data_IF_332769517452
#
_entry.id   IF_332769517452
#
_cell.length_a   1.000
_cell.length_b   1.000
_cell.length_c   1.000
_cell.angle_alpha   90.00
_cell.angle_beta   90.00
_cell.angle_gamma   90.00
#
_symmetry.space_group_name_H-M   'P 1'
#
loop_
_entity.id
_entity.type
_entity.pdbx_description
1 polymer ?
#
# COMPACT_ATOMS: atom_id res chain seq x y z
N UNK A 1 3.39 -14.12 -1.25
CA UNK A 1 4.58 -13.26 -2.01
C UNK A 1 5.93 -13.93 -1.58
N UNK A 2 7.09 -14.48 -2.38
CA UNK A 2 7.47 -15.01 -1.89
C UNK A 2 8.57 -14.52 -3.32
N UNK A 3 8.91 -13.22 -3.98
CA UNK A 3 9.93 -13.20 -4.72
C UNK A 3 11.38 -13.79 -4.52
N UNK A 4 11.56 -14.20 -4.98
CA UNK A 4 12.81 -15.50 -4.92
C UNK A 4 14.36 -14.61 -4.58
N UNK A 5 14.67 -15.84 -3.61
CA UNK A 5 16.39 -15.95 -3.17
C UNK A 5 16.97 -17.04 -4.45
N UNK A 6 18.04 -16.11 -5.02
CA UNK A 6 19.11 -16.72 -5.85
C UNK A 6 20.15 -15.95 -6.17
N UNK A 7 21.03 -16.15 -4.39
CA UNK A 7 22.82 -15.72 -4.85
C UNK A 7 23.57 -17.38 -5.44
N UNK A 8 24.07 -16.96 -6.69
CA UNK A 8 24.96 -18.59 -7.07
C UNK A 8 26.15 -19.10 -5.71
N UNK A 9 26.00 -20.30 -6.19
CA UNK A 9 27.60 -20.87 -5.43
C UNK A 9 28.58 -20.40 -5.08
N UNK A 10 29.00 -19.96 -4.68
CA UNK A 10 30.53 -20.42 -3.97
C UNK A 10 30.84 -21.63 -2.93
N UNK A 11 31.08 -22.43 -3.07
CA UNK A 11 31.85 -23.72 -2.05
C UNK A 11 32.78 -23.10 -1.33
N UNK A 12 32.67 -22.97 0.06
CA UNK A 12 33.84 -23.74 1.28
C UNK A 12 33.64 -24.10 2.09
N UNK A 13 33.58 -25.71 2.50
CA UNK A 13 33.81 -27.02 3.64
C UNK A 13 34.35 -26.05 4.82
N UNK A 14 33.63 -26.10 5.91
CA UNK A 14 34.36 -26.72 6.98
C UNK A 14 33.68 -27.06 7.77
N UNK A 15 33.90 -28.26 8.47
CA UNK A 15 33.44 -29.17 9.42
C UNK A 15 33.50 -28.93 10.92
N UNK A 16 32.71 -29.72 11.23
CA UNK A 16 32.56 -29.95 12.85
C UNK A 16 32.67 -29.03 13.87
N UNK A 17 31.54 -28.70 15.13
CA UNK A 17 31.82 -30.07 16.43
C UNK A 17 30.19 -29.82 17.22
N UNK A 18 30.18 -30.51 18.10
CA UNK A 18 28.76 -30.71 18.78
C UNK A 18 29.18 -30.49 19.87
N UNK A 19 27.76 -30.18 20.44
CA UNK A 19 27.78 -30.43 22.29
C UNK A 19 27.38 -29.85 22.98
N UNK A 20 26.14 -29.34 23.41
CA UNK A 20 25.70 -29.38 25.20
C UNK A 20 25.91 -28.70 26.26
N UNK A 21 25.36 -27.55 26.83
CA UNK A 21 25.46 -27.83 28.19
C UNK A 21 24.28 -27.07 29.23
N UNK A 22 23.47 -27.67 29.22
CA UNK A 22 22.62 -27.49 30.69
C UNK A 22 23.65 -26.39 31.77
N UNK A 23 23.50 -25.51 32.45
CA UNK A 23 23.27 -25.22 33.91
C UNK A 23 22.39 -24.29 34.30
N UNK A 24 21.79 -24.42 35.23
CA UNK A 24 20.68 -23.52 35.88
C UNK A 24 21.50 -22.81 36.78
N UNK A 25 20.99 -21.60 37.40
CA UNK A 25 21.53 -21.42 38.61
C UNK A 25 20.10 -20.10 39.35
N UNK A 26 20.12 -20.72 40.18
CA UNK A 26 18.72 -20.02 41.31
C UNK A 26 19.72 -18.94 41.93
N UNK A 27 18.80 -17.96 42.22
CA UNK A 27 19.77 -16.47 43.20
C UNK A 27 18.40 -16.20 43.75
N UNK A 28 18.33 -16.59 45.34
CA UNK A 28 17.18 -15.89 45.63
C UNK A 28 18.27 -14.95 46.97
N UNK A 29 17.15 -13.66 47.42
CA UNK A 29 17.12 -12.80 48.25
C UNK A 29 17.41 -11.40 48.15
N UNK A 30 16.44 -10.56 48.72
CA UNK A 30 16.29 -9.75 49.51
C UNK A 30 15.06 -8.57 49.35
N UNK A 31 14.37 -8.57 50.75
CA UNK A 31 13.08 -7.41 51.36
C UNK A 31 12.84 -6.26 50.68
N UNK A 32 11.98 -6.01 51.11
CA UNK A 32 11.36 -4.55 51.80
C UNK A 32 10.11 -4.47 52.14
N UNK A 33 9.54 -3.64 52.93
CA UNK A 33 9.79 -2.25 53.73
C UNK A 33 8.85 -1.64 53.11
N UNK A 34 8.07 -2.08 53.83
CA UNK A 34 6.46 -1.29 53.73
C UNK A 34 7.03 0.31 53.51
N UNK A 35 6.76 1.11 52.85
CA UNK A 35 5.81 2.19 52.60
C UNK A 35 4.53 3.02 52.13
N UNK A 36 3.48 3.37 52.05
CA UNK A 36 2.44 3.38 51.99
C UNK A 36 2.36 4.75 50.34
N UNK A 37 1.72 4.51 49.81
CA UNK A 37 1.75 5.57 48.22
C UNK A 37 0.39 5.19 48.60
N UNK A 38 -0.47 6.16 49.13
CA UNK A 38 -1.72 6.91 48.67
C UNK A 38 -1.84 7.13 46.84
N UNK A 39 -2.75 5.97 46.66
CA UNK A 39 -2.76 5.70 44.77
C UNK A 39 -4.11 6.42 44.64
N UNK A 40 -3.54 7.74 44.20
CA UNK A 40 -4.57 8.57 43.07
C UNK A 40 -5.10 7.51 42.02
N UNK A 41 -6.99 7.77 41.93
CA UNK A 41 -7.32 7.18 41.59
C UNK A 41 -6.87 7.57 40.04
N UNK A 42 -6.81 7.03 38.68
CA UNK A 42 -6.30 7.43 37.55
C UNK A 42 -7.35 8.10 36.78
N UNK A 43 -6.71 9.32 36.18
CA UNK A 43 -7.45 10.11 35.79
C UNK A 43 -7.63 9.84 34.02
N UNK A 44 -9.33 9.15 34.07
CA UNK A 44 -8.99 9.01 32.69
C UNK A 44 -10.27 9.63 31.50
N UNK A 45 -8.55 10.41 31.53
CA UNK A 45 -8.90 11.27 30.40
C UNK A 45 -9.12 10.50 29.06
N UNK A 46 -10.52 11.03 28.71
CA UNK A 46 -11.22 10.44 28.00
C UNK A 46 -10.64 11.57 26.57
N UNK A 47 -9.88 10.31 25.80
CA UNK A 47 -9.26 10.86 24.54
C UNK A 47 -10.28 11.07 23.59
N UNK A 48 -10.72 12.18 22.71
CA UNK A 48 -11.14 12.34 21.38
C UNK A 48 -11.46 11.21 20.80
N UNK A 49 -12.13 10.68 20.15
CA UNK A 49 -10.87 9.50 18.83
C UNK A 49 -10.62 10.74 18.21
N UNK A 50 -9.34 9.56 17.44
CA UNK A 50 -8.89 10.38 16.48
C UNK A 50 -9.89 10.19 15.01
N UNK A 51 -10.44 11.68 14.17
CA UNK A 51 -10.61 11.42 12.83
C UNK A 51 -10.06 12.10 12.29
N UNK A 52 -9.49 11.07 11.08
CA UNK A 52 -8.66 11.53 10.23
C UNK A 52 -9.40 12.66 9.05
N UNK A 53 -8.14 13.99 8.91
CA UNK A 53 -9.16 14.70 8.15
C UNK A 53 -9.78 14.33 7.16
N UNK A 54 -11.15 14.65 6.67
CA UNK A 54 -12.00 14.20 5.94
C UNK A 54 -12.54 12.93 5.71
N UNK A 55 -12.76 12.54 6.73
CA UNK A 55 -13.37 11.49 7.09
C UNK A 55 -14.81 11.55 7.11
N UNK A 56 -15.30 10.59 6.09
CA UNK A 56 -16.91 10.57 5.36
C UNK A 56 -17.70 9.48 6.74
N UNK A 57 -18.85 10.17 6.72
CA UNK A 57 -19.91 9.79 7.70
C UNK A 57 -20.24 8.52 7.04
N UNK A 58 -21.05 7.42 7.67
CA UNK A 58 -21.64 5.98 7.18
C UNK A 58 -22.39 6.13 5.72
N UNK A 59 -23.02 7.39 5.70
CA UNK A 59 -24.21 7.62 4.73
C UNK A 59 -23.36 8.32 3.26
N UNK A 60 -22.27 9.00 3.70
CA UNK A 60 -21.44 9.81 2.53
C UNK A 60 -20.55 8.64 1.88
N UNK A 61 -19.87 7.38 2.58
CA UNK A 61 -19.49 6.61 2.34
C UNK A 61 -20.16 5.40 1.36
N UNK A 62 -21.41 5.31 1.95
CA UNK A 62 -22.40 4.25 0.86
C UNK A 62 -22.72 4.93 0.01
N UNK A 63 -23.10 6.36 0.02
CA UNK A 63 -23.21 7.42 -1.17
C UNK A 63 -21.90 7.86 -2.19
N UNK A 64 -20.78 6.59 -2.08
CA UNK A 64 -19.72 6.79 -2.63
C UNK A 64 -18.74 8.04 -2.35
N UNK A 65 -18.66 8.29 -1.54
CA UNK A 65 -17.75 9.98 -1.52
C UNK A 65 -16.17 9.29 -0.73
N UNK A 66 -15.45 9.82 -1.44
CA UNK A 66 -14.13 9.64 -1.49
C UNK A 66 -13.56 9.97 0.32
N UNK A 67 -12.94 9.09 0.67
CA UNK A 67 -12.24 9.36 1.85
C UNK A 67 -10.65 10.19 1.72
N UNK A 68 -10.94 11.20 3.00
CA UNK A 68 -9.84 12.29 3.19
C UNK A 68 -10.65 13.38 2.49
N UNK A 69 -12.01 13.29 2.05
CA UNK A 69 -12.46 14.33 0.84
C UNK A 69 -13.82 15.01 1.08
N UNK A 70 -14.12 14.30 2.38
CA UNK A 70 -15.31 14.70 2.89
C UNK A 70 -15.66 16.16 3.88
N UNK A 71 -16.81 17.01 3.44
CA UNK A 71 -16.28 18.08 4.06
C UNK A 71 -17.92 17.89 5.42
N UNK A 72 -17.15 18.08 6.69
CA UNK A 72 -18.35 17.70 7.94
C UNK A 72 -18.97 19.26 8.58
N UNK A 73 -18.90 20.34 7.60
CA UNK A 73 -19.19 21.48 7.86
C UNK A 73 -20.74 21.60 7.06
N UNK A 74 -21.32 21.10 5.68
CA UNK A 74 -21.65 21.36 4.61
C UNK A 74 -22.38 19.74 4.40
N UNK A 75 -21.70 18.90 4.82
CA UNK A 75 -22.22 17.33 4.83
C UNK A 75 -21.73 16.85 2.76
N UNK A 76 -21.05 17.80 1.82
CA UNK A 76 -20.43 17.43 0.62
C UNK A 76 -19.41 16.64 1.23
N UNK A 77 -19.57 16.33 -0.12
CA UNK A 77 -18.01 14.98 -0.59
C UNK A 77 -17.38 15.33 -1.91
N UNK A 78 -16.54 15.15 -1.99
CA UNK A 78 -15.74 14.25 -3.73
C UNK A 78 -16.24 13.06 -3.99
N UNK A 79 -16.61 12.50 -4.86
CA UNK A 79 -16.77 11.20 -5.53
C UNK A 79 -15.52 10.71 -5.45
N UNK A 80 -15.37 9.59 -5.43
CA UNK A 80 -14.39 8.38 -6.32
C UNK A 80 -13.92 8.79 -7.29
N UNK A 81 -12.54 8.88 -8.11
CA UNK A 81 -12.31 9.35 -9.35
C UNK A 81 -13.11 7.56 -10.44
N UNK A 82 -13.73 6.96 -9.60
CA UNK A 82 -14.35 6.04 -10.68
C UNK A 82 -16.02 5.83 -10.64
N UNK A 83 -16.20 7.28 -10.12
CA UNK A 83 -18.03 7.71 -9.85
C UNK A 83 -18.05 8.85 -10.20
N UNK A 84 -19.79 8.94 -11.32
CA UNK A 84 -19.82 10.34 -11.91
C UNK A 84 -20.85 11.12 -10.62
N UNK A 85 -20.49 12.33 -10.03
CA UNK A 85 -21.28 13.20 -9.60
C UNK A 85 -22.45 14.04 -10.45
N UNK A 86 -23.69 13.65 -10.10
CA UNK A 86 -24.84 14.11 -10.49
C UNK A 86 -25.61 14.54 -9.21
N UNK A 87 -25.58 15.82 -9.10
CA UNK A 87 -26.33 16.53 -8.13
C UNK A 87 -25.03 16.45 -7.21
N UNK A 88 -26.18 15.92 -6.16
CA UNK A 88 -25.10 15.89 -4.53
C UNK A 88 -25.02 14.62 -4.05
N UNK A 89 -25.12 13.36 -5.15
CA UNK A 89 -24.92 11.82 -5.12
C UNK A 89 -23.82 11.70 -5.76
N UNK A 90 -23.00 10.53 -5.30
CA UNK A 90 -21.69 10.09 -6.28
C UNK A 90 -22.91 8.83 -6.64
N UNK A 91 -22.76 8.73 -8.16
CA UNK A 91 -23.24 7.35 -8.74
C UNK A 91 -21.97 6.32 -9.45
N UNK A 92 -22.20 5.33 -9.45
CA UNK A 92 -21.90 4.64 -10.06
C UNK A 92 -21.93 5.12 -11.77
N UNK A 93 -20.83 5.26 -12.86
CA UNK A 93 -20.98 5.45 -14.12
C UNK A 93 -21.64 4.74 -15.05
N UNK A 94 -22.21 5.25 -16.10
CA UNK A 94 -23.19 4.32 -16.85
C UNK A 94 -22.29 3.79 -17.85
N UNK A 95 -21.13 3.96 -18.77
CA UNK A 95 -20.50 3.11 -19.26
C UNK A 95 -18.82 3.41 -18.86
N UNK A 96 -17.64 2.81 -19.13
CA UNK A 96 -16.40 3.15 -18.75
C UNK A 96 -16.07 4.34 -19.45
N UNK A 97 -15.23 5.08 -18.62
CA UNK A 97 -14.89 6.46 -18.41
C UNK A 97 -13.03 6.81 -17.91
N UNK A 98 -12.14 7.07 -18.90
CA UNK A 98 -10.98 7.73 -18.13
C UNK A 98 -11.60 7.99 -16.73
N UNK A 99 -10.08 7.42 -15.49
CA UNK A 99 -10.01 8.65 -14.59
C UNK A 99 -8.82 8.44 -13.80
N UNK A 100 -8.20 9.44 -13.12
CA UNK A 100 -6.73 9.75 -12.92
C UNK A 100 -6.55 9.45 -11.17
N UNK A 101 -5.71 8.78 -10.68
CA UNK A 101 -5.29 9.06 -9.01
C UNK A 101 -3.98 8.47 -8.90
N UNK A 102 -3.72 8.68 -7.42
CA UNK A 102 -2.25 8.07 -7.55
C UNK A 102 -1.92 6.88 -6.61
N UNK A 103 -1.13 6.25 -7.64
CA UNK A 103 -0.40 4.76 -6.93
C UNK A 103 1.35 5.18 -6.61
N UNK A 104 1.24 4.22 -5.69
CA UNK A 104 2.56 4.17 -5.13
C UNK A 104 3.59 2.70 -4.24
N UNK A 105 4.37 3.19 -4.63
CA UNK A 105 5.41 2.29 -4.84
C UNK A 105 6.92 2.02 -4.36
N UNK A 106 6.97 1.16 -2.99
CA UNK A 106 7.88 1.36 -2.27
C UNK A 106 9.09 0.86 -3.23
N UNK A 107 10.25 1.46 -3.10
CA UNK A 107 11.48 1.39 -3.75
C UNK A 107 13.05 1.69 -3.69
N UNK A 108 13.62 1.12 -3.91
CA UNK A 108 15.29 2.04 -3.75
C UNK A 108 15.49 2.90 -4.55
N UNK A 109 16.98 3.79 -5.01
CA UNK A 109 16.86 4.93 -5.67
C UNK A 109 17.55 4.49 -7.34
N UNK A 110 17.33 3.11 -7.47
CA UNK A 110 16.86 3.03 -8.88
C UNK A 110 15.69 3.51 -9.43
N UNK A 111 15.21 3.27 -10.99
CA UNK A 111 14.52 3.75 -11.84
C UNK A 111 13.94 3.25 -12.48
N UNK A 112 12.84 2.59 -12.60
CA UNK A 112 12.02 1.61 -13.76
C UNK A 112 11.02 2.13 -14.54
N UNK A 113 10.31 1.30 -15.52
CA UNK A 113 9.46 1.46 -16.04
C UNK A 113 8.64 0.93 -14.87
N UNK A 114 7.22 0.74 -15.57
CA UNK A 114 5.63 0.56 -14.25
C UNK A 114 4.79 -0.53 -15.00
N UNK A 115 5.75 -0.83 -16.10
CA UNK A 115 4.88 -2.12 -16.76
C UNK A 115 5.37 -3.18 -16.31
N UNK A 116 4.11 -4.05 -16.18
CA UNK A 116 4.51 -5.07 -15.83
C UNK A 116 4.91 -5.08 -14.00
N UNK A 117 4.12 -4.35 -12.81
CA UNK A 117 4.32 -4.30 -12.14
C UNK A 117 3.07 -3.88 -10.96
N UNK A 118 3.20 -4.17 -9.75
CA UNK A 118 2.47 -4.40 -8.31
C UNK A 118 2.46 -2.90 -8.08
N UNK A 119 1.45 -2.13 -7.88
CA UNK A 119 1.38 -0.91 -7.11
C UNK A 119 0.53 -0.56 -6.04
N UNK A 120 0.31 0.03 -5.00
CA UNK A 120 -0.55 0.16 -3.76
C UNK A 120 -1.40 1.72 -3.83
N UNK A 121 -2.30 1.80 -3.08
CA UNK A 121 -3.40 2.97 -2.80
C UNK A 121 -1.88 3.26 -1.54
N UNK A 122 -1.79 4.34 -0.63
CA UNK A 122 -1.14 4.52 0.04
C UNK A 122 -0.68 4.37 1.38
N UNK A 123 -2.05 3.90 2.24
CA UNK A 123 -2.19 3.17 2.95
C UNK A 123 -1.77 1.56 2.50
N UNK A 124 -1.95 1.38 1.56
CA UNK A 124 -1.58 -0.23 0.98
C UNK A 124 0.36 -0.13 0.97
N UNK A 125 1.06 0.71 0.48
CA UNK A 125 2.27 1.21 0.27
C UNK A 125 2.71 1.61 1.99
N UNK A 126 2.11 2.46 3.10
CA UNK A 126 2.38 2.54 4.26
C UNK A 126 2.57 1.18 4.62
N UNK A 127 1.40 0.49 5.34
CA UNK A 127 1.58 -0.98 5.17
C UNK A 127 2.51 -1.96 4.97
N UNK A 128 3.16 -2.11 3.37
CA UNK A 128 4.38 -2.87 3.15
C UNK A 128 5.47 -1.98 3.54
N UNK A 129 5.83 -0.66 3.83
CA UNK A 129 6.97 -0.28 4.89
C UNK A 129 6.78 -1.13 6.22
N UNK A 130 5.82 -0.64 6.51
CA UNK A 130 5.83 -1.20 8.30
C UNK A 130 6.18 -2.75 8.81
N UNK A 131 5.38 -3.37 7.75
CA UNK A 131 5.02 -5.11 7.70
C UNK A 131 6.16 -5.44 7.15
N UNK A 132 7.32 -5.17 5.91
CA UNK A 132 8.20 -5.99 5.57
C UNK A 132 9.43 -5.53 5.29
N UNK A 133 9.39 -3.91 5.14
CA UNK A 133 10.87 -3.02 4.66
C UNK A 133 11.32 -2.67 6.32
N UNK A 134 10.75 -2.25 7.01
CA UNK A 134 11.36 -1.28 8.12
C UNK A 134 11.64 -2.38 9.48
N UNK A 135 11.21 -4.00 9.22
CA UNK A 135 11.29 -4.70 10.47
C UNK A 135 12.74 -5.71 10.14
N UNK A 136 13.33 -5.93 9.11
CA UNK A 136 13.93 -7.15 8.58
C UNK A 136 15.35 -6.73 9.21
N UNK A 137 16.02 -5.53 8.69
CA UNK A 137 17.71 -5.51 8.93
C UNK A 137 18.17 -3.89 8.24
N UNK A 138 19.16 -3.90 8.94
CA UNK A 138 19.70 -2.74 8.01
C UNK A 138 20.55 -3.56 7.08
N UNK A 139 20.65 -3.17 5.48
CA UNK A 139 20.04 -2.02 4.94
C UNK A 139 18.87 -2.46 4.90
N UNK A 140 17.45 -1.70 4.93
CA UNK A 140 16.27 -1.86 4.60
C UNK A 140 15.86 -3.03 3.79
N UNK A 141 14.88 -3.66 3.83
CA UNK A 141 14.85 -4.93 3.13
C UNK A 141 14.74 -4.64 1.14
N UNK A 142 15.39 -5.41 0.88
CA UNK A 142 15.44 -4.76 -0.93
C UNK A 142 16.35 -3.20 -0.94
N UNK A 143 16.73 -3.39 0.02
CA UNK A 143 17.14 -1.62 0.11
C UNK A 143 16.61 -0.91 -0.38
N UNK A 144 15.24 -0.49 0.05
CA UNK A 144 14.11 0.37 -0.24
C UNK A 144 14.78 1.87 0.36
N UNK A 145 14.63 2.62 0.07
CA UNK A 145 14.67 3.93 0.33
C UNK A 145 13.85 5.46 0.35
N UNK A 146 12.70 4.85 -0.57
CA UNK A 146 11.87 6.07 -0.66
C UNK A 146 10.40 5.01 -1.58
N UNK A 147 9.30 6.12 -1.37
CA UNK A 147 7.98 6.10 -1.60
C UNK A 147 7.91 6.64 -2.37
N UNK A 148 7.59 5.97 -3.88
CA UNK A 148 7.26 6.92 -5.20
C UNK A 148 5.97 6.87 -5.49
N UNK A 149 5.39 8.15 -6.31
CA UNK A 149 3.65 8.16 -6.30
C UNK A 149 3.97 8.76 -8.16
N UNK A 150 2.63 7.75 -8.68
CA UNK A 150 2.51 7.83 -9.69
C UNK A 150 0.87 8.54 -9.99
N UNK A 151 1.12 9.78 -11.20
CA UNK A 151 -0.10 10.27 -11.47
C UNK A 151 -0.50 8.99 -12.33
N UNK A 152 -1.58 7.83 -12.36
CA UNK A 152 -2.29 7.14 -13.01
C UNK A 152 -3.11 7.25 -13.92
N UNK A 153 -3.53 7.15 -15.50
CA UNK A 153 -4.60 6.91 -15.93
C UNK A 153 -5.33 5.81 -16.48
N UNK A 154 -6.26 5.65 -16.37
CA UNK A 154 -6.89 4.18 -16.35
C UNK A 154 -8.28 4.82 -17.05
N UNK A 155 -7.95 3.76 -18.39
CA UNK A 155 -9.32 3.46 -18.47
C UNK A 155 -9.64 2.00 -19.36
N UNK A 156 -10.13 1.39 -18.90
CA UNK A 156 -10.65 -0.23 -18.85
C UNK A 156 -11.46 -0.12 -19.69
N UNK A 157 -11.37 -1.26 -20.46
CA UNK A 157 -12.28 -2.05 -21.65
C UNK A 157 -14.35 -1.99 -21.49
N UNK A 158 -14.45 -1.48 -22.41
CA UNK A 158 -15.99 -1.74 -22.47
C UNK A 158 -16.38 -3.25 -22.01
N UNK A 159 -15.64 -4.27 -22.52
CA UNK A 159 -16.23 -5.11 -22.41
C UNK A 159 -16.02 -6.19 -21.08
N UNK A 160 -15.17 -5.85 -20.46
CA UNK A 160 -15.41 -6.11 -18.63
C UNK A 160 -15.98 -5.08 -18.57
N UNK A 161 -16.55 -3.63 -18.53
CA UNK A 161 -17.17 -3.11 -17.40
C UNK A 161 -18.95 -3.68 -18.15
N UNK A 162 -19.11 -4.02 -19.40
CA UNK A 162 -20.78 -4.61 -19.57
C UNK A 162 -20.96 -5.76 -18.71
N UNK A 163 -20.16 -6.54 -18.26
CA UNK A 163 -19.95 -7.69 -17.29
C UNK A 163 -20.50 -7.09 -15.93
N UNK A 164 -19.87 -6.67 -15.51
CA UNK A 164 -19.23 -6.26 -13.76
C UNK A 164 -19.61 -5.15 -13.29
N UNK A 165 -19.96 -4.19 -14.39
CA UNK A 165 -20.03 -2.70 -14.01
C UNK A 165 -18.51 -1.99 -13.69
N UNK A 166 -17.45 -2.73 -13.42
CA UNK A 166 -16.56 -2.50 -13.10
C UNK A 166 -15.83 -1.38 -13.71
N UNK A 167 -14.74 0.07 -13.14
CA UNK A 167 -13.75 0.45 -14.11
C UNK A 167 -12.61 -0.14 -13.28
N UNK A 168 -12.25 -1.19 -12.49
CA UNK A 168 -11.06 -2.69 -12.57
C UNK A 168 -10.86 -3.86 -12.89
N UNK A 169 -10.20 -4.27 -13.35
CA UNK A 169 -10.17 -5.64 -13.45
C UNK A 169 -9.93 -6.47 -12.43
N UNK A 170 -9.61 -8.14 -12.59
CA UNK A 170 -8.63 -8.41 -12.07
C UNK A 170 -7.73 -8.30 -11.63
N UNK A 171 -7.20 -8.20 -10.44
CA UNK A 171 -5.90 -8.35 -10.08
C UNK A 171 -5.20 -9.25 -10.78
N UNK A 172 -3.70 -9.15 -11.04
CA UNK A 172 -2.43 -9.63 -11.69
C UNK A 172 -1.60 -9.49 -10.83
N UNK A 173 -1.07 -10.70 -10.13
CA UNK A 173 -0.01 -10.17 -9.73
C UNK A 173 1.24 -10.40 -10.57
N UNK A 174 2.13 -9.60 -10.56
CA UNK A 174 3.45 -9.46 -11.06
C UNK A 174 4.63 -9.92 -10.03
N UNK A 175 5.72 -11.12 -10.88
CA UNK A 175 6.49 -11.17 -10.24
C UNK A 175 7.67 -11.38 -11.13
N UNK A 176 8.96 -10.31 -11.08
CA UNK A 176 9.65 -10.77 -11.95
C UNK A 176 9.52 -10.31 -13.28
N UNK A 177 8.55 -9.25 -13.70
CA UNK A 177 7.96 -8.41 -14.31
C UNK A 177 6.78 -9.25 -15.51
N UNK A 178 6.70 -10.27 -14.61
CA UNK A 178 5.99 -11.52 -15.23
C UNK A 178 4.59 -11.89 -14.79
N UNK A 179 3.89 -12.40 -15.29
CA UNK A 179 2.53 -12.78 -14.27
C UNK A 179 1.62 -14.18 -15.46
N UNK A 180 2.23 -15.31 -14.05
CA UNK A 180 1.83 -16.64 -14.54
C UNK A 180 0.43 -16.95 -14.54
N UNK A 181 -0.61 -17.33 -15.87
CA UNK A 181 -1.48 -17.71 -16.49
C UNK A 181 -2.35 -16.42 -16.17
N UNK A 182 -2.31 -15.16 -16.03
CA UNK A 182 -2.94 -14.15 -16.23
C UNK A 182 -3.10 -13.94 -17.77
N UNK A 183 -2.32 -13.85 -18.73
CA UNK A 183 -2.68 -13.97 -20.11
C UNK A 183 -4.24 -14.66 -20.43
N UNK A 184 -4.59 -16.54 -20.48
CA UNK A 184 -5.56 -16.80 -20.79
C UNK A 184 -6.72 -16.79 -19.13
N UNK A 185 -6.75 -15.76 -18.13
CA UNK A 185 -7.79 -15.99 -16.88
C UNK A 185 -7.84 -14.47 -17.10
N UNK A 186 -7.27 -13.55 -17.82
CA UNK A 186 -7.42 -12.26 -17.27
C UNK A 186 -6.94 -11.73 -19.55
N UNK A 187 -6.19 -11.09 -19.13
CA UNK A 187 -6.25 -10.63 -20.55
C UNK A 187 -6.17 -11.04 -21.84
N UNK A 188 -6.53 -12.44 -22.45
CA UNK A 188 -6.99 -12.51 -23.37
C UNK A 188 -8.72 -12.36 -23.35
N UNK A 189 -9.44 -12.29 -22.03
CA UNK A 189 -10.68 -12.35 -22.18
C UNK A 189 -11.34 -10.81 -21.78
N UNK A 190 -10.06 -9.79 -21.20
CA UNK A 190 -10.68 -8.37 -21.21
C UNK A 190 -9.63 -7.16 -21.79
N UNK A 191 -8.68 -8.35 -22.33
CA UNK A 191 -7.82 -7.31 -22.24
C UNK A 191 -7.07 -6.75 -21.50
N UNK A 192 -5.83 -5.43 -21.66
CA UNK A 192 -4.43 -5.26 -20.95
C UNK A 192 -4.97 -4.66 -19.69
N UNK A 193 -6.45 -5.00 -19.08
CA UNK A 193 -6.80 -4.10 -17.78
C UNK A 193 -6.28 -3.98 -16.62
N UNK A 194 -5.93 -2.62 -16.18
CA UNK A 194 -5.28 -2.23 -14.34
C UNK A 194 -6.79 -3.18 -13.86
N UNK A 195 -5.92 -3.84 -13.06
CA UNK A 195 -6.40 -4.99 -12.07
C UNK A 195 -6.42 -4.25 -10.35
N UNK A 196 -7.34 -4.53 -9.32
CA UNK A 196 -7.34 -3.74 -8.38
C UNK A 196 -7.54 -5.36 -7.48
N UNK A 197 -7.37 -5.17 -5.63
CA UNK A 197 -7.56 -6.34 -4.92
C UNK A 197 -7.31 -5.34 -3.82
N UNK A 198 -8.41 -5.94 -2.91
CA UNK A 198 -8.42 -5.21 -1.51
C UNK A 198 -7.32 -6.76 0.07
N UNK A 199 -6.36 -6.72 0.47
CA UNK A 199 -6.09 -7.77 0.99
C UNK A 199 -6.41 -7.54 1.95
N UNK A 200 -6.92 -8.88 2.39
CA UNK A 200 -7.63 -8.80 4.08
C UNK A 200 -6.13 -9.10 5.08
N UNK A 201 -5.12 -8.82 4.98
CA UNK A 201 -4.02 -8.95 5.74
C UNK A 201 -3.80 -7.47 6.43
N UNK A 202 -4.50 -6.12 5.40
CA UNK A 202 -4.09 -4.99 5.55
C UNK A 202 -5.08 -4.08 6.35
N UNK A 203 -6.05 -5.31 6.98
CA UNK A 203 -7.08 -4.25 7.76
C UNK A 203 -6.98 -3.50 8.87
N UNK A 204 -5.94 -3.32 9.56
CA UNK A 204 -5.76 -2.12 10.62
C UNK A 204 -4.96 -1.40 10.04
N UNK A 205 -4.70 -0.87 8.68
CA UNK A 205 -4.40 0.31 7.34
C UNK A 205 -5.60 0.94 7.08
N UNK A 206 -6.51 0.90 7.29
CA UNK A 206 -8.03 1.36 7.25
C UNK A 206 -7.21 3.30 6.97
N UNK A 207 -7.71 3.65 6.09
CA UNK A 207 -7.59 5.04 6.52
C UNK A 207 -9.07 6.17 6.24
N UNK A 208 -9.61 7.15 6.61
CA UNK A 208 -10.50 7.18 6.00
C UNK A 208 -11.66 6.36 5.90
N UNK A 209 -11.90 4.96 6.47
CA UNK A 209 -12.75 3.85 6.16
C UNK A 209 -12.71 3.08 5.37
N UNK A 210 -11.66 3.24 4.50
CA UNK A 210 -11.15 2.72 3.23
C UNK A 210 -9.77 1.80 3.81
N UNK A 211 -10.25 0.68 2.92
CA UNK A 211 -8.75 -0.83 3.10
C UNK A 211 -7.83 -0.35 2.24
N UNK A 212 -6.77 -0.36 2.28
CA UNK A 212 -5.73 -0.97 1.34
C UNK A 212 -5.86 -1.07 0.18
N UNK A 213 -5.74 -0.81 -0.85
CA UNK A 213 -6.18 -1.72 -1.96
C UNK A 213 -4.39 -1.97 -2.69
N UNK A 214 -4.13 -2.64 -3.51
CA UNK A 214 -2.99 -3.34 -4.33
C UNK A 214 -3.80 -3.33 -6.07
N UNK A 215 -2.62 -2.45 -7.05
CA UNK A 215 -3.25 -2.38 -8.48
C UNK A 215 -2.21 -3.11 -9.11
N UNK A 216 -2.54 -3.60 -10.43
CA UNK A 216 -1.62 -4.20 -11.37
C UNK A 216 -1.93 -3.45 -12.58
N UNK A 217 -0.30 -3.48 -13.20
CA UNK A 217 -0.19 -2.56 -14.28
C UNK A 217 0.31 -3.40 -15.46
N UNK A 218 -0.53 -4.30 -15.92
CA UNK A 218 -0.05 -5.10 -17.23
C UNK A 218 0.90 -4.07 -18.66
N UNK A 219 1.83 -4.53 -18.57
CA UNK A 219 2.88 -3.77 -19.95
C UNK A 219 2.71 -4.75 -20.64
N UNK A 220 4.24 -4.82 -21.93
CA UNK A 220 4.37 -5.64 -22.68
C UNK A 220 4.72 -6.80 -22.52
N UNK A 221 4.44 -7.94 -22.75
CA UNK A 221 4.50 -9.48 -22.44
C UNK A 221 4.26 -9.56 -21.25
N UNK A 222 3.06 -9.40 -20.80
CA UNK A 222 2.92 -9.89 -19.55
C UNK A 222 2.69 -11.59 -19.23
N UNK A 223 3.17 -12.69 -19.82
CA UNK A 223 2.82 -13.63 -20.02
C UNK A 223 4.35 -14.28 -19.40
N UNK A 224 5.42 -13.48 -19.49
CA UNK A 224 6.93 -14.22 -19.65
C UNK A 224 7.75 -13.12 -18.36
N UNK A 225 8.67 -14.02 -17.50
CA UNK A 225 9.59 -12.86 -16.78
C UNK A 225 10.25 -12.54 -17.40
N UNK A 226 11.06 -10.95 -16.82
CA UNK A 226 11.96 -10.04 -17.77
C UNK A 226 12.72 -10.88 -18.48
N UNK A 227 13.75 -11.88 -18.33
CA UNK A 227 14.46 -13.12 -18.98
C UNK A 227 14.29 -13.85 -20.04
N UNK A 228 12.72 -14.14 -20.09
CA UNK A 228 12.22 -14.57 -20.93
C UNK A 228 11.24 -13.94 -21.94
N UNK A 229 11.66 -12.16 -22.30
CA UNK A 229 10.90 -11.66 -22.76
C UNK A 229 11.48 -11.57 -24.30
N UNK A 230 10.90 -12.23 -25.82
CA UNK A 230 11.50 -11.98 -26.88
C UNK A 230 10.68 -11.09 -27.52
N UNK A 231 11.06 -10.71 -28.63
CA UNK A 231 10.56 -9.61 -29.60
C UNK A 231 8.92 -9.75 -30.01
N UNK A 232 9.09 -11.44 -30.18
CA UNK A 232 7.56 -11.85 -30.70
C UNK A 232 6.89 -11.83 -29.55
N UNK A 233 7.02 -12.23 -28.30
CA UNK A 233 6.18 -11.81 -27.33
C UNK A 233 5.58 -10.56 -27.03
N UNK A 234 6.77 -9.47 -27.43
CA UNK A 234 5.89 -8.46 -26.82
C UNK A 234 5.02 -7.71 -28.64
N UNK A 235 5.63 -8.19 -29.29
CA UNK A 235 4.66 -8.12 -30.57
C UNK A 235 3.10 -8.68 -30.34
N UNK A 236 3.27 -9.77 -30.18
CA UNK A 236 2.13 -10.67 -29.57
C UNK A 236 1.12 -10.26 -28.17
N UNK A 237 1.77 -9.58 -27.52
CA UNK A 237 1.05 -9.00 -26.08
C UNK A 237 1.83 -8.04 -25.87
N UNK A 238 0.90 -6.69 -26.52
CA UNK A 238 1.92 -5.03 -26.32
C UNK A 238 1.06 -4.68 -25.41
N UNK A 239 0.45 -5.10 -24.20
CA UNK A 239 0.29 -4.71 -22.77
C UNK A 239 -0.53 -3.48 -22.80
N UNK A 240 -0.91 -3.06 -22.34
CA UNK A 240 -1.96 -2.01 -21.72
C UNK A 240 -1.57 -0.35 -21.75
N UNK A 241 -0.38 -0.06 -21.77
CA UNK A 241 0.31 0.91 -21.57
C UNK A 241 0.38 1.84 -22.64
N UNK A 242 0.03 3.05 -22.98
CA UNK A 242 -0.79 4.00 -24.48
C UNK A 242 -0.30 4.98 -23.80
N UNK A 243 0.04 5.72 -24.61
CA UNK A 243 0.22 7.43 -24.73
C UNK A 243 -1.42 8.38 -23.55
N UNK A 244 -2.62 7.68 -24.58
CA UNK A 244 -3.50 8.52 -24.39
C UNK A 244 -4.71 7.01 -24.20
N UNK A 245 -4.87 6.74 -22.95
CA UNK A 245 -5.90 5.56 -22.95
C UNK A 245 -7.14 5.62 -23.43
N UNK A 246 -7.57 4.84 -24.15
CA UNK A 246 -8.77 4.82 -25.07
C UNK A 246 -9.81 3.96 -24.72
N UNK A 247 -9.28 2.81 -23.81
CA UNK A 247 -10.22 1.86 -23.79
C UNK A 247 -10.54 0.80 -24.57
N UNK A 248 -9.43 0.59 -25.32
CA UNK A 248 -9.42 -0.70 -26.22
C UNK A 248 -8.77 -1.79 -25.13
N UNK A 249 -8.37 -3.00 -25.56
CA UNK A 249 -7.77 -4.07 -24.86
C UNK A 249 -6.49 -3.90 -24.99
N UNK A 250 -5.73 -2.79 -25.02
CA UNK A 250 -4.05 -2.95 -25.42
C UNK A 250 -4.04 -1.22 -25.24
N UNK A 251 -4.91 -0.21 -24.69
CA UNK A 251 -4.49 0.77 -24.17
C UNK A 251 -5.26 1.39 -23.31
N UNK A 252 -5.27 0.67 -22.03
CA UNK A 252 -5.52 0.99 -20.67
C UNK A 252 -5.45 1.89 -20.13
N UNK A 253 -4.01 1.94 -20.19
CA UNK A 253 -3.64 3.28 -18.67
C UNK A 253 -2.03 4.05 -19.22
N UNK A 254 -1.72 5.07 -18.71
CA UNK A 254 -0.36 5.56 -18.37
C UNK A 254 -0.29 6.07 -17.38
N UNK A 255 1.43 6.74 -17.15
CA UNK A 255 1.32 7.48 -15.76
C UNK A 255 2.36 8.78 -16.26
N UNK A 256 2.22 9.61 -15.02
CA UNK A 256 3.54 9.98 -15.24
C UNK A 256 4.11 10.43 -13.64
N UNK A 257 5.28 10.47 -13.59
CA UNK A 257 5.62 10.61 -12.24
C UNK A 257 5.27 12.00 -11.81
N UNK A 258 4.88 11.31 -10.15
CA UNK A 258 4.01 12.23 -8.98
C UNK A 258 4.78 12.60 -7.98
N UNK A 259 6.32 12.35 -8.30
CA UNK A 259 6.98 13.11 -6.91
C UNK A 259 7.22 11.50 -5.54
N UNK A 260 8.01 11.87 -5.20
CA UNK A 260 8.59 10.70 -3.91
C UNK A 260 9.13 11.26 -3.04
N UNK A 261 9.24 10.45 -1.68
CA UNK A 261 9.53 10.75 -0.17
C UNK A 261 10.14 9.93 0.45
N UNK A 262 11.65 9.95 0.56
CA UNK A 262 12.58 9.22 1.41
C UNK A 262 11.75 9.19 2.68
N UNK A 263 12.26 7.59 2.66
CA UNK A 263 11.52 7.21 3.94
C UNK A 263 12.43 7.93 5.94
N UNK A 264 13.11 8.29 5.17
CA UNK A 264 14.21 9.34 5.98
C UNK A 264 12.87 10.43 6.67
N UNK A 265 12.44 11.16 5.96
CA UNK A 265 11.44 12.31 5.78
C UNK A 265 10.42 11.81 6.98
N UNK A 266 9.81 10.24 7.14
CA UNK A 266 9.03 10.31 7.63
C UNK A 266 9.40 10.72 9.17
N UNK A 267 10.76 10.47 9.28
CA UNK A 267 11.21 10.65 10.86
C UNK A 267 11.54 11.87 11.84
N UNK A 268 11.56 12.69 10.66
CA UNK A 268 11.75 14.29 10.91
C UNK A 268 13.33 14.84 10.26
N UNK A 269 13.44 16.05 10.61
CA UNK A 269 14.26 16.63 10.21
C UNK A 269 15.68 16.49 10.78
N UNK A 270 17.19 16.35 10.16
CA UNK A 270 17.74 15.92 10.59
C UNK A 270 17.87 14.37 10.69
N UNK A 271 17.12 13.63 10.36
CA UNK A 271 17.09 12.03 10.61
C UNK A 271 18.34 11.33 9.36
N UNK A 272 19.26 10.35 9.93
CA UNK A 272 20.38 9.95 9.15
C UNK A 272 20.27 8.60 9.50
N UNK A 273 20.06 7.56 8.43
CA UNK A 273 19.47 5.86 7.87
C UNK A 273 20.88 5.20 8.36
N UNK A 274 22.08 5.90 7.49
CA UNK A 274 23.51 5.54 8.17
C UNK A 274 23.83 5.49 9.71
N UNK A 275 23.11 6.90 10.36
CA UNK A 275 24.09 6.28 12.14
C UNK A 275 23.32 5.80 12.66
N UNK A 276 21.74 5.98 12.21
CA UNK A 276 21.05 4.66 12.95
C UNK A 276 21.53 3.31 12.97
N UNK A 277 21.75 3.05 11.60
CA UNK A 277 21.73 1.42 11.29
C UNK A 277 23.37 1.53 12.27
N UNK A 278 24.08 2.47 12.22
CA UNK A 278 25.80 2.48 12.71
C UNK A 278 25.31 2.39 14.30
N UNK A 279 24.62 3.33 14.96
CA UNK A 279 24.08 2.95 16.44
C UNK A 279 23.44 1.83 17.20
N UNK A 280 22.48 0.80 15.65
CA UNK A 280 22.47 -0.17 16.16
C UNK A 280 23.41 -1.49 15.89
N UNK A 281 24.66 -1.17 15.79
CA UNK A 281 25.58 -2.46 15.26
C UNK A 281 26.11 -2.25 13.80
N UNK A 282 25.28 -1.77 13.15
CA UNK A 282 25.83 -1.91 12.02
C UNK A 282 24.96 -2.79 10.75
N UNK A 283 25.61 -3.48 9.81
CA UNK A 283 24.54 -4.39 8.56
C UNK A 283 24.30 -5.80 9.54
N UNK A 284 22.76 -6.23 8.71
CA UNK A 284 22.60 -7.60 8.83
C UNK A 284 21.94 -7.61 10.63
N UNK A 285 22.03 -6.41 11.32
CA UNK A 285 21.13 -6.01 12.61
C UNK A 285 19.65 -6.03 12.44
N UNK A 286 18.98 -6.48 13.33
CA UNK A 286 17.60 -6.15 13.32
C UNK A 286 16.80 -4.81 13.10
N UNK A 287 16.18 -4.51 12.35
CA UNK A 287 15.37 -3.41 11.32
C UNK A 287 14.89 -2.39 12.58
N UNK A 288 14.52 -1.02 12.28
CA UNK A 288 13.64 -0.17 12.49
C UNK A 288 12.69 0.07 13.85
N UNK A 289 12.02 -1.13 13.75
CA UNK A 289 10.69 -1.80 14.18
C UNK A 289 10.79 -3.12 14.97
N UNK A 290 10.72 -3.18 16.26
CA UNK A 290 10.57 -4.27 16.97
C UNK A 290 9.34 -4.57 17.23
N UNK A 291 8.88 -5.89 16.50
CA UNK A 291 7.58 -6.76 16.62
C UNK A 291 6.99 -6.84 18.07
N UNK A 292 8.05 -7.55 18.58
CA UNK A 292 7.96 -7.88 20.13
C UNK A 292 7.56 -6.32 21.42
N UNK A 293 7.80 -5.48 21.17
CA UNK A 293 7.61 -4.24 21.41
C UNK A 293 6.79 -3.47 21.14
N UNK A 294 6.28 -3.88 19.87
CA UNK A 294 5.29 -3.13 19.24
C UNK A 294 5.46 -1.42 18.68
N UNK A 295 6.98 -1.38 18.72
CA UNK A 295 7.73 -0.06 18.90
C UNK A 295 8.99 0.24 18.08
N UNK A 296 9.08 1.12 16.96
CA UNK A 296 9.99 1.91 16.19
C UNK A 296 11.35 1.96 17.96
N UNK A 297 12.54 1.46 16.89
CA UNK A 297 13.49 1.80 18.08
C UNK A 297 14.75 2.86 17.85
N UNK A 298 15.56 3.10 19.02
CA UNK A 298 16.41 4.16 18.47
C UNK A 298 15.45 5.58 19.10
N UNK A 299 14.36 5.86 19.08
CA UNK A 299 13.36 6.93 19.12
C UNK A 299 12.63 7.42 18.09
N UNK A 300 12.68 6.37 17.19
CA UNK A 300 11.76 6.26 15.46
C UNK A 300 9.98 5.97 16.27
N UNK A 301 9.41 6.88 16.58
CA UNK A 301 8.18 6.62 16.97
C UNK A 301 7.39 6.92 16.14
N UNK A 302 7.43 6.78 14.81
CA UNK A 302 6.42 6.73 13.39
C UNK A 302 6.01 5.13 13.68
N UNK A 303 6.65 4.56 14.14
CA UNK A 303 6.33 2.88 14.02
C UNK A 303 5.60 2.24 15.14
N UNK A 304 5.01 3.35 16.09
CA UNK A 304 4.64 2.52 17.16
C UNK A 304 3.15 2.07 17.44
N UNK A 305 2.84 0.80 17.88
CA UNK A 305 1.09 0.27 18.26
C UNK A 305 1.04 0.33 16.51
N UNK A 306 1.25 -0.73 16.10
CA UNK A 306 1.15 -1.43 15.02
C UNK A 306 -0.22 -1.69 14.45
N UNK A 307 -0.98 -2.42 15.74
CA UNK A 307 -2.00 -2.84 15.77
C UNK A 307 -3.41 -1.81 15.76
N UNK A 308 -2.86 -0.47 15.98
CA UNK A 308 -4.22 0.68 16.40
C UNK A 308 -3.95 1.55 14.85
N UNK A 309 -5.07 1.08 14.67
CA UNK A 309 -5.98 1.33 13.18
C UNK A 309 -5.57 2.96 13.26
N UNK A 310 -6.14 4.05 14.54
CA UNK A 310 -5.58 5.13 14.51
C UNK A 310 -4.50 5.60 14.55
N UNK A 311 -3.66 5.11 15.01
CA UNK A 311 -2.11 5.55 14.78
C UNK A 311 -1.59 5.03 13.42
N UNK A 312 -2.32 3.72 12.48
CA UNK A 312 -1.74 3.71 11.03
C UNK A 312 -2.46 4.57 9.98
N UNK A 313 -3.69 4.85 10.58
CA UNK A 313 -4.25 6.46 9.94
C UNK A 313 -3.65 7.69 9.71
N UNK A 314 -2.60 7.78 11.02
CA UNK A 314 -2.11 8.95 11.33
C UNK A 314 -0.80 8.92 10.82
N UNK A 315 -0.37 7.46 10.35
CA UNK A 315 1.20 7.57 9.48
C UNK A 315 0.40 7.89 8.29
N UNK A 316 -0.40 7.34 7.73
CA UNK A 316 -1.05 7.37 5.87
C UNK A 316 -0.95 9.02 5.73
N UNK A 317 -1.31 9.34 6.77
CA UNK A 317 -1.90 11.46 6.64
C UNK A 317 -0.82 12.07 7.16
N UNK A 318 0.38 11.50 7.73
CA UNK A 318 1.69 12.39 7.84
C UNK A 318 2.33 12.50 6.08
N UNK A 319 1.94 10.88 5.90
CA UNK A 319 3.08 10.40 4.41
C UNK A 319 2.38 11.38 3.22
N UNK A 320 0.77 11.38 3.28
CA UNK A 320 0.31 12.55 2.89
C UNK A 320 0.99 14.19 2.51
N UNK A 321 0.65 14.22 4.22
CA UNK A 321 1.10 15.43 3.93
C UNK A 321 2.46 16.11 3.90
N UNK A 322 3.20 14.86 3.87
CA UNK A 322 5.00 15.32 3.28
C UNK A 322 4.74 15.98 1.83
N UNK A 323 4.21 14.97 1.43
CA UNK A 323 3.76 14.59 -0.41
C UNK A 323 3.18 16.36 -0.97
N UNK A 324 1.97 16.70 -0.03
CA UNK A 324 1.17 18.01 0.03
C UNK A 324 2.78 19.03 -0.17
N UNK A 325 3.31 19.09 0.84
CA UNK A 325 4.46 20.44 1.65
C UNK A 325 5.43 20.00 0.28
N UNK A 326 6.04 19.05 -0.41
CA UNK A 326 6.98 18.76 -1.03
C UNK A 326 6.74 19.07 -2.46
N UNK A 327 5.00 18.99 -2.91
CA UNK A 327 4.67 19.08 -4.36
C UNK A 327 3.78 19.94 -3.96
N UNK A 328 3.12 21.29 -3.70
CA UNK A 328 2.59 22.42 -3.66
C UNK A 328 1.67 21.90 -4.93
N UNK A 329 2.72 22.16 -6.51
CA UNK A 329 1.57 22.48 -7.23
C UNK A 329 0.71 20.85 -7.63
N UNK A 330 1.08 19.82 -7.14
CA UNK A 330 0.13 19.14 -7.28
C UNK A 330 -0.83 18.79 -6.80
N UNK A 331 -2.18 18.34 -7.42
CA UNK A 331 -3.18 17.74 -6.76
C UNK A 331 -3.41 17.21 -5.84
N UNK A 332 -4.15 17.43 -4.51
CA UNK A 332 -4.37 16.22 -3.49
C UNK A 332 -5.40 15.37 -4.65
N UNK A 333 -5.53 13.74 -5.19
CA UNK A 333 -6.40 13.53 -5.55
C UNK A 333 -7.31 12.18 -4.66
N UNK A 334 -8.42 11.95 -4.92
CA UNK A 334 -9.09 11.13 -4.09
C UNK A 334 -8.65 9.17 -4.74
N UNK A 335 -8.47 8.31 -3.59
CA UNK A 335 -7.99 7.28 -4.25
C UNK A 335 -9.32 6.51 -4.79
N UNK A 336 -9.28 5.60 -5.89
CA UNK A 336 -10.63 4.95 -6.35
C UNK A 336 -10.84 3.89 -5.35
N UNK A 337 -12.48 3.50 -5.47
CA UNK A 337 -12.50 2.38 -4.84
C UNK A 337 -12.30 1.01 -5.84
N UNK A 338 -12.01 0.21 -4.88
CA UNK A 338 -11.39 -1.29 -5.87
C UNK A 338 -12.86 -2.17 -6.41
N UNK A 339 -13.33 -2.15 -7.43
CA UNK A 339 -15.14 -2.73 -7.74
C UNK A 339 -14.82 -3.44 -8.31
N UNK A 340 -13.84 -4.26 -8.81
CA UNK A 340 -13.62 -5.75 -9.61
C UNK A 340 -14.16 -7.18 -7.89
N UNK A 341 -13.99 -6.63 -7.12
CA UNK A 341 -14.24 -7.89 -5.89
C UNK A 341 -15.11 -7.63 -4.43
N UNK A 342 -15.66 -6.46 -4.98
CA UNK A 342 -16.80 -6.08 -4.08
C UNK A 342 -17.86 -5.05 -4.30
N UNK A 343 -19.12 -5.21 -4.97
CA UNK A 343 -20.07 -4.32 -4.79
C UNK A 343 -19.63 -2.65 -4.11
N UNK A 344 -19.84 -1.73 -4.65
CA UNK A 344 -19.43 -0.44 -3.90
C UNK A 344 -20.50 -0.60 -3.02
N UNK A 345 -20.37 0.73 -1.54
CA UNK A 345 -20.77 0.76 -0.22
C UNK A 345 -22.53 1.09 -0.84
N UNK A 346 -22.79 1.81 -1.79
CA UNK A 346 -23.88 2.47 -2.56
C UNK A 346 -25.36 0.72 -2.86
N UNK A 347 -24.15 -0.13 -3.29
CA UNK A 347 -25.22 -1.25 -3.66
C UNK A 347 -25.65 -2.03 -2.40
N UNK A 348 -25.22 -1.86 -1.16
CA UNK A 348 -25.61 -2.83 -0.20
C UNK A 348 -26.81 -2.88 0.48
N UNK A 349 -27.34 -1.71 -0.08
CA UNK A 349 -28.70 -1.51 0.22
C UNK A 349 -29.79 -2.27 -0.68
N UNK A 350 -29.86 -3.48 -0.70
CA UNK A 350 -30.57 -4.28 -0.87
C UNK A 350 -30.34 -6.19 -0.60
N UNK A 351 -31.06 -5.85 0.40
CA UNK A 351 -31.10 -7.34 0.92
C UNK A 351 -32.01 -8.55 0.23
N UNK A 352 -31.38 -8.86 -1.41
CA UNK A 352 -32.56 -9.85 -1.99
C UNK A 352 -32.64 -10.72 -0.92
N UNK A 353 -33.83 -10.75 -0.39
CA UNK A 353 -34.55 -11.87 0.23
C UNK A 353 -35.24 -12.77 -0.68
N UNK A 354 -34.30 -13.68 -0.61
CA UNK A 354 -34.68 -14.84 -1.38
C UNK A 354 -35.91 -15.91 -0.45
#
# INVERSE_FOLDING_TARGET
MACFSRTAQSRAAWAALAAVSLLALQGCGGGGGGSGTTTAAPTTTTTKPYVAPGQCSDTQRKGGCAGGFCNEADGSCQCFPNYDKIGDSCVQPARPKPFSFYMYRAQDDRNFNWANDDLASLSGAVWYLHNEVVIQSCPRHYSITRLIRLNVTVFNTDAMFAVRKSLFGPFATFDSLGCHNCQEEIFSKWGYVVGCQIPGAADNYTWAGYKPVWYSLPGECPSQDIDHKTPKCKKDEPGGQCLTPDGSSTCTWNYTNAGEVKIDEMYGPGFSYSDFCAKLGGQNIPGEYDRNQDKGKLGITFWNDRGSKVKNAQRVEAVRAIFKKKYPDMPDLPEPWCDWGSPPPSLRSEKVVV
#
